data_IF_708866254834
#
_entry.id   IF_708866254834
#
_cell.length_a   1.000
_cell.length_b   1.000
_cell.length_c   1.000
_cell.angle_alpha   90.00
_cell.angle_beta   90.00
_cell.angle_gamma   90.00
#
_symmetry.space_group_name_H-M   'P 1'
#
loop_
_entity.id
_entity.type
_entity.pdbx_description
1 polymer ?
#
# COMPACT_ATOMS: atom_id res chain seq x y z
N UNK A 1 -16.94 -12.02 -6.23
CA UNK A 1 -15.50 -11.86 -6.10
C UNK A 1 -15.01 -11.08 -4.90
N UNK A 2 -14.08 -11.35 -4.03
CA UNK A 2 -13.91 -10.05 -2.80
C UNK A 2 -12.44 -10.09 -3.38
N UNK A 3 -12.37 -8.49 -3.25
CA UNK A 3 -10.66 -8.20 -3.75
C UNK A 3 -10.03 -8.21 -2.24
N UNK A 4 -8.45 -8.63 -2.32
CA UNK A 4 -7.79 -8.33 -1.16
C UNK A 4 -7.34 -6.78 -1.39
N UNK A 5 -6.89 -6.39 0.01
CA UNK A 5 -6.25 -4.67 0.26
C UNK A 5 -5.12 -4.63 0.89
N UNK A 6 -4.39 -4.29 0.81
CA UNK A 6 -3.37 -3.43 1.48
C UNK A 6 -3.79 -1.77 1.47
N UNK A 7 -3.61 -1.44 2.73
CA UNK A 7 -3.60 0.30 2.94
C UNK A 7 -2.02 0.23 3.64
N UNK A 8 -1.52 1.04 2.92
CA UNK A 8 0.05 1.20 2.89
C UNK A 8 0.05 2.93 2.90
N UNK A 9 1.12 3.51 4.03
CA UNK A 9 0.83 5.10 3.89
C UNK A 9 2.72 4.92 3.46
N UNK A 10 2.81 5.82 3.22
CA UNK A 10 3.85 7.01 1.96
C UNK A 10 4.52 8.23 2.20
N UNK A 11 5.10 8.54 2.76
CA UNK A 11 5.47 9.73 3.17
C UNK A 11 7.10 10.01 2.42
N UNK A 12 7.29 10.97 1.82
CA UNK A 12 9.18 11.45 1.76
C UNK A 12 9.77 10.38 0.89
N UNK A 13 9.01 9.71 -0.19
CA UNK A 13 9.47 7.94 -0.67
C UNK A 13 9.66 7.00 0.21
N UNK A 14 9.11 6.96 1.41
CA UNK A 14 9.92 5.99 2.33
C UNK A 14 8.25 5.17 2.43
N UNK A 15 8.18 4.13 2.27
CA UNK A 15 7.21 2.94 2.45
C UNK A 15 6.98 2.44 3.62
N UNK A 16 5.91 3.07 4.75
CA UNK A 16 6.19 2.38 6.06
C UNK A 16 5.30 0.82 5.92
N UNK A 17 6.33 0.83 7.20
CA UNK A 17 5.53 -1.27 6.94
C UNK A 17 5.70 -2.08 5.75
N UNK A 18 7.00 -1.77 5.15
CA UNK A 18 6.70 -2.26 3.80
C UNK A 18 6.94 -4.09 4.14
N UNK A 19 8.11 -4.34 4.86
CA UNK A 19 8.23 -5.58 5.19
C UNK A 19 6.57 -6.38 5.59
N UNK A 20 5.94 -5.68 6.66
CA UNK A 20 5.02 -6.25 7.12
C UNK A 20 3.40 -6.56 6.07
N UNK A 21 3.43 -5.38 5.35
CA UNK A 21 2.71 -5.54 4.11
C UNK A 21 2.98 -6.47 3.19
N UNK A 22 3.98 -6.98 2.77
CA UNK A 22 5.02 -7.81 1.75
C UNK A 22 4.86 -9.11 2.81
N UNK A 23 4.61 -8.97 3.95
CA UNK A 23 4.26 -10.54 4.54
C UNK A 23 3.03 -11.34 4.71
N UNK A 24 2.18 -10.33 4.34
CA UNK A 24 0.68 -10.19 4.70
C UNK A 24 0.03 -10.78 3.39
N UNK A 25 0.53 -9.71 2.44
CA UNK A 25 0.74 -10.17 1.27
C UNK A 25 0.95 -11.18 0.62
N UNK A 26 2.20 -11.86 0.42
CA UNK A 26 1.77 -13.12 0.47
C UNK A 26 1.52 -13.92 1.24
N UNK A 27 1.47 -13.69 2.20
CA UNK A 27 0.76 -14.74 3.19
C UNK A 27 -0.99 -15.11 2.55
N UNK A 28 -1.27 -14.30 2.16
CA UNK A 28 -2.55 -13.85 1.84
C UNK A 28 -3.04 -14.75 -0.21
N UNK A 29 -1.91 -14.53 -0.84
CA UNK A 29 -1.89 -14.92 -1.92
C UNK A 29 -1.46 -16.44 -2.04
N UNK A 30 -0.96 -16.90 -1.10
CA UNK A 30 -0.14 -18.47 -0.86
C UNK A 30 -1.67 -19.00 -0.59
N UNK A 31 -2.23 -18.42 0.58
CA UNK A 31 -3.65 -18.88 1.55
C UNK A 31 -4.62 -19.29 0.46
N UNK A 32 -4.93 -18.11 -0.40
CA UNK A 32 -6.22 -17.99 -1.29
C UNK A 32 -6.21 -18.01 -3.07
N UNK A 33 -5.12 -18.35 -3.44
CA UNK A 33 -4.92 -18.52 -4.70
C UNK A 33 -3.74 -19.30 -5.05
N UNK A 34 -3.08 -19.88 -4.44
CA UNK A 34 -1.79 -21.02 -4.25
C UNK A 34 -0.65 -20.14 -4.94
N UNK A 35 -0.64 -19.18 -5.27
CA UNK A 35 0.53 -18.38 -6.13
C UNK A 35 1.66 -18.54 -5.19
N UNK A 36 2.94 -19.24 -6.06
CA UNK A 36 4.18 -19.09 -5.94
C UNK A 36 5.21 -17.95 -6.30
N UNK A 37 4.43 -17.42 -7.29
CA UNK A 37 5.42 -16.45 -7.77
C UNK A 37 5.16 -15.20 -6.93
N UNK A 38 6.45 -14.72 -6.68
CA UNK A 38 7.15 -13.67 -5.47
C UNK A 38 6.91 -12.33 -6.62
N UNK A 39 5.69 -11.29 -6.00
CA UNK A 39 5.33 -9.87 -6.32
C UNK A 39 6.07 -8.97 -5.05
N UNK A 40 7.25 -8.63 -5.57
CA UNK A 40 7.74 -7.28 -4.37
C UNK A 40 6.79 -5.51 -4.66
N UNK A 41 6.08 -5.71 -3.86
CA UNK A 41 5.10 -4.39 -3.58
C UNK A 41 6.32 -3.04 -3.40
N UNK A 42 7.31 -3.19 -3.20
CA UNK A 42 8.27 -1.68 -3.44
C UNK A 42 8.59 -1.78 -4.74
N UNK A 43 8.33 -2.65 -5.90
CA UNK A 43 8.47 -2.62 -7.52
C UNK A 43 7.01 -1.93 -7.79
N UNK A 44 6.11 -2.67 -7.11
CA UNK A 44 4.97 -2.17 -7.54
C UNK A 44 4.44 -0.70 -7.40
N UNK A 45 4.88 -0.30 -6.04
CA UNK A 45 5.05 1.23 -5.47
C UNK A 45 5.71 1.96 -5.59
N UNK A 46 6.89 1.62 -6.76
CA UNK A 46 8.29 2.44 -6.86
C UNK A 46 7.87 3.54 -8.01
N UNK A 47 6.57 3.58 -8.60
CA UNK A 47 6.34 4.55 -9.78
C UNK A 47 5.68 5.68 -9.24
N UNK A 48 4.72 5.18 -8.08
CA UNK A 48 4.20 6.27 -7.47
C UNK A 48 4.40 6.96 -6.09
N UNK A 49 5.58 6.90 -5.95
CA UNK A 49 6.30 7.13 -4.83
C UNK A 49 6.16 9.14 -4.98
N UNK A 50 5.44 9.88 -3.99
CA UNK A 50 5.41 10.76 -4.16
C UNK A 50 6.70 11.73 -3.62
N UNK A 51 7.32 12.76 -4.09
CA UNK A 51 8.56 13.50 -3.69
C UNK A 51 8.62 14.30 -2.90
N UNK A 52 7.14 14.93 -2.59
CA UNK A 52 7.40 15.81 -1.38
C UNK A 52 7.23 14.99 0.04
N UNK A 53 7.11 16.10 1.20
CA UNK A 53 7.02 15.41 2.43
C UNK A 53 5.26 15.47 2.87
N UNK A 54 4.55 14.99 2.09
CA UNK A 54 2.93 14.80 2.11
C UNK A 54 2.87 13.82 2.49
N UNK A 55 2.23 12.94 3.48
CA UNK A 55 1.49 11.66 3.88
C UNK A 55 0.65 11.45 3.19
N UNK A 56 0.59 10.41 2.39
CA UNK A 56 -0.40 9.54 1.28
C UNK A 56 -1.27 8.40 1.65
N UNK A 57 -1.95 8.13 1.59
CA UNK A 57 -2.79 6.23 2.04
C UNK A 57 -2.51 6.19 0.37
N UNK A 58 -1.58 5.11 0.00
CA UNK A 58 -1.88 3.92 -0.88
C UNK A 58 -3.26 2.91 -0.37
N UNK A 59 -3.64 2.95 -1.48
CA UNK A 59 -4.28 1.29 -1.51
C UNK A 59 -4.07 0.37 -2.50
N UNK A 60 -3.71 -0.58 -2.39
CA UNK A 60 -3.31 -1.43 -3.25
C UNK A 60 -4.10 -2.59 -3.35
N UNK A 61 -5.10 -3.03 -4.68
CA UNK A 61 -6.27 -3.86 -4.73
C UNK A 61 -5.36 -5.33 -5.22
N UNK A 62 -6.05 -6.18 -4.95
CA UNK A 62 -5.00 -7.63 -5.57
C UNK A 62 -5.97 -8.98 -5.40
N UNK A 63 -6.36 -9.47 -6.81
CA UNK A 63 -7.01 -10.85 -6.77
C UNK A 63 -5.75 -11.72 -6.97
N UNK A 64 -6.24 -13.08 -8.05
CA UNK A 64 -5.50 -14.18 -8.30
C UNK A 64 -4.18 -13.66 -9.60
N UNK A 65 -5.17 -12.71 -9.94
CA UNK A 65 -4.19 -12.57 -11.70
C UNK A 65 -3.89 -10.64 -12.12
N UNK A 66 -4.59 -10.30 -10.68
CA UNK A 66 -4.04 -8.65 -11.04
C UNK A 66 -4.09 -7.97 -9.94
N UNK A 67 -3.39 -7.11 -9.79
CA UNK A 67 -3.16 -5.78 -8.81
C UNK A 67 -3.43 -4.53 -9.36
N UNK A 68 -4.31 -4.00 -8.66
CA UNK A 68 -5.01 -2.77 -9.33
C UNK A 68 -5.04 -1.29 -8.12
N UNK A 69 -3.58 -0.91 -8.31
CA UNK A 69 -3.33 0.30 -8.35
C UNK A 69 -3.80 1.51 -7.51
N UNK A 70 -4.71 1.92 -6.45
CA UNK A 70 -5.46 3.16 -6.06
C UNK A 70 -4.43 4.09 -5.17
N UNK A 71 -3.90 5.21 -5.57
CA UNK A 71 -3.58 6.33 -4.46
C UNK A 71 -4.40 7.82 -4.78
N UNK A 72 -4.19 7.51 -3.32
CA UNK A 72 -5.28 9.01 -2.98
C UNK A 72 -4.46 9.48 -1.58
N UNK A 73 -4.64 11.14 -2.09
CA UNK A 73 -3.82 12.01 -1.19
C UNK A 73 -4.58 11.92 0.20
N UNK A 74 -3.73 11.99 1.15
CA UNK A 74 -4.74 12.18 2.31
C UNK A 74 -4.77 13.56 2.84
N UNK A 75 -5.92 14.31 2.54
CA UNK A 75 -5.72 15.66 3.10
C UNK A 75 -6.44 15.51 4.32
N UNK A 76 -5.52 15.61 5.06
CA UNK A 76 -6.13 15.39 6.74
C UNK A 76 -6.80 16.78 7.28
N UNK A 77 -8.29 17.19 6.52
CA UNK A 77 -8.66 18.32 7.30
C UNK A 77 -9.33 17.72 9.04
N UNK A 78 -8.35 17.55 10.13
CA UNK A 78 -8.35 17.85 10.72
C UNK A 78 -7.12 18.17 11.40
N UNK A 79 -7.13 19.51 11.42
CA UNK A 79 -7.27 20.61 12.56
C UNK A 79 -7.71 20.15 13.57
N UNK A 80 -7.12 19.03 14.16
CA UNK A 80 -6.97 19.35 15.67
C UNK A 80 -5.75 19.94 16.46
N UNK A 81 -5.93 20.96 16.52
CA UNK A 81 -5.18 22.15 17.51
C UNK A 81 -4.50 21.43 18.73
N UNK A 82 -3.12 21.08 17.99
CA UNK A 82 -2.08 20.93 19.03
C UNK A 82 -2.00 22.60 19.09
N UNK A 83 -2.34 23.51 19.80
CA UNK A 83 -1.48 24.58 20.65
C UNK A 83 -0.14 24.15 21.53
N UNK A 84 1.06 24.20 21.21
CA UNK A 84 1.76 24.75 21.96
C UNK A 84 1.93 23.78 23.06
#
# INVERSE_FOLDING_TARGET
MSLLVETIYIKAQKIRNLSFHQARFRKSRKALFDVKADILLKEVLAPTLPKDDVMYKCRVLYDEKYGKLRTSPIFILSLIVWQS
#
